data_IF_065202392799
#
_entry.id   IF_065202392799
#
_cell.length_a   1.000
_cell.length_b   1.000
_cell.length_c   1.000
_cell.angle_alpha   90.00
_cell.angle_beta   90.00
_cell.angle_gamma   90.00
#
_symmetry.space_group_name_H-M   'P 1'
#
loop_
_entity.id
_entity.type
_entity.pdbx_description
1 polymer ?
#
# COMPACT_ATOMS: atom_id res chain seq x y z
N UNK A 1 10.96 11.10 -26.37
CA UNK A 1 9.82 11.62 -25.65
C UNK A 1 9.72 13.16 -26.17
N UNK A 2 8.19 13.49 -26.61
CA UNK A 2 8.39 14.99 -26.85
C UNK A 2 7.92 15.64 -25.88
N UNK A 3 8.32 16.82 -25.41
CA UNK A 3 7.95 17.70 -24.27
C UNK A 3 7.36 18.96 -25.53
N UNK A 4 7.04 19.93 -24.36
CA UNK A 4 5.74 20.65 -24.94
C UNK A 4 6.96 22.05 -24.68
N UNK A 5 6.55 23.10 -25.21
CA UNK A 5 7.74 24.49 -24.58
C UNK A 5 7.77 24.62 -23.21
N UNK A 6 6.55 24.63 -22.51
CA UNK A 6 6.28 24.78 -21.29
C UNK A 6 6.87 24.11 -20.39
N UNK A 7 6.67 22.21 -20.77
CA UNK A 7 7.91 21.21 -19.81
C UNK A 7 9.41 21.58 -20.36
N UNK A 8 9.88 21.46 -21.72
CA UNK A 8 11.15 22.66 -22.27
C UNK A 8 11.43 23.55 -21.01
N UNK A 9 10.87 24.60 -20.69
CA UNK A 9 11.26 25.49 -19.83
C UNK A 9 11.55 25.44 -18.27
N UNK A 10 10.31 24.20 -18.23
CA UNK A 10 10.73 23.21 -16.49
C UNK A 10 11.96 22.91 -16.59
N UNK A 11 12.34 21.86 -17.59
CA UNK A 11 13.21 21.40 -16.93
C UNK A 11 14.79 22.15 -17.79
N UNK A 12 15.08 23.49 -18.18
CA UNK A 12 15.88 24.55 -18.43
C UNK A 12 15.73 25.22 -17.01
N UNK A 13 14.87 25.13 -15.86
CA UNK A 13 15.17 26.10 -14.76
C UNK A 13 14.23 26.97 -14.83
N UNK A 14 13.39 27.54 -15.32
CA UNK A 14 12.74 28.88 -15.54
C UNK A 14 11.86 29.10 -14.45
N UNK A 15 11.08 27.78 -14.31
CA UNK A 15 10.51 27.85 -12.91
C UNK A 15 10.49 27.36 -11.29
N UNK A 16 12.24 27.53 -11.60
CA UNK A 16 12.96 27.22 -10.30
C UNK A 16 13.73 25.67 -10.35
N UNK A 17 14.52 25.60 -9.18
CA UNK A 17 15.25 24.27 -8.73
C UNK A 17 14.32 22.79 -8.64
N UNK A 18 13.09 23.22 -7.54
CA UNK A 18 12.46 21.99 -7.28
C UNK A 18 11.86 21.47 -8.23
N UNK A 19 11.55 22.30 -9.29
CA UNK A 19 10.60 21.86 -10.38
C UNK A 19 11.18 21.17 -11.28
N UNK A 20 12.56 22.11 -11.95
CA UNK A 20 13.76 21.44 -12.70
C UNK A 20 13.95 20.00 -12.17
N UNK A 21 14.63 19.65 -10.70
CA UNK A 21 14.47 18.38 -10.46
C UNK A 21 13.95 17.53 -10.78
N UNK A 22 12.09 17.70 -10.35
CA UNK A 22 11.02 16.74 -10.81
C UNK A 22 11.26 16.47 -12.25
N UNK A 23 11.56 17.67 -12.90
CA UNK A 23 11.17 17.29 -14.34
C UNK A 23 12.31 16.40 -15.03
N UNK A 24 13.22 16.68 -14.61
CA UNK A 24 14.69 15.92 -15.09
C UNK A 24 14.52 14.46 -14.43
N UNK A 25 13.95 14.15 -13.15
CA UNK A 25 13.36 12.50 -12.91
C UNK A 25 12.68 12.00 -13.90
N UNK A 26 11.33 12.86 -14.09
CA UNK A 26 10.01 12.20 -14.38
C UNK A 26 10.47 11.91 -16.25
N UNK A 27 11.00 13.02 -17.07
CA UNK A 27 11.69 12.63 -18.25
C UNK A 27 12.97 11.56 -18.49
N UNK A 28 13.47 11.38 -17.57
CA UNK A 28 14.55 10.23 -17.53
C UNK A 28 13.74 8.58 -17.25
N UNK A 29 13.14 8.97 -15.98
CA UNK A 29 11.69 8.08 -16.42
C UNK A 29 11.07 7.81 -17.43
N UNK A 30 10.72 8.18 -18.29
CA UNK A 30 9.76 8.67 -19.58
C UNK A 30 10.50 7.94 -20.71
N UNK A 31 12.26 8.31 -21.03
CA UNK A 31 12.55 7.84 -21.71
C UNK A 31 13.30 6.15 -21.28
N UNK A 32 13.54 5.39 -19.93
CA UNK A 32 13.77 4.70 -19.97
C UNK A 32 12.59 3.55 -20.31
N UNK A 33 11.45 3.96 -19.87
CA UNK A 33 9.92 3.42 -20.26
C UNK A 33 9.31 3.34 -20.94
N UNK A 34 9.92 3.92 -22.49
CA UNK A 34 9.62 4.08 -23.83
C UNK A 34 8.21 5.19 -23.88
N UNK A 35 8.62 6.41 -23.09
CA UNK A 35 7.15 7.42 -22.93
C UNK A 35 7.37 8.02 -24.27
N UNK A 36 6.10 8.76 -24.99
CA UNK A 36 6.10 9.30 -25.87
C UNK A 36 5.93 10.66 -25.80
N UNK A 37 5.75 11.02 -24.53
CA UNK A 37 4.89 12.33 -24.02
C UNK A 37 4.73 12.43 -22.33
N UNK A 38 4.43 13.08 -21.86
CA UNK A 38 3.95 13.33 -20.31
C UNK A 38 2.36 13.36 -20.63
N UNK A 39 1.94 12.95 -19.24
CA UNK A 39 0.39 13.49 -19.05
C UNK A 39 0.15 13.75 -17.84
N UNK A 40 -1.27 14.58 -17.90
CA UNK A 40 -1.67 15.52 -16.43
C UNK A 40 -2.44 14.41 -15.22
N UNK A 41 -1.81 14.23 -14.16
CA UNK A 41 -2.65 13.93 -13.41
C UNK A 41 -3.76 14.10 -12.44
N UNK A 42 -4.27 13.70 -11.65
CA UNK A 42 -5.51 14.32 -11.22
C UNK A 42 -4.91 14.38 -9.24
N UNK A 43 -3.94 13.31 -9.26
CA UNK A 43 -4.06 13.47 -7.78
C UNK A 43 -2.65 12.56 -7.80
N UNK A 44 -1.91 12.35 -6.77
CA UNK A 44 -0.68 11.73 -5.94
C UNK A 44 -0.93 10.85 -4.81
N UNK A 45 -0.29 9.93 -4.48
CA UNK A 45 -0.10 8.85 -3.50
C UNK A 45 1.51 9.02 -3.04
N UNK A 46 1.96 9.27 -2.00
CA UNK A 46 3.39 9.51 -1.94
C UNK A 46 4.00 8.46 -0.87
N UNK A 47 4.72 7.51 -1.52
CA UNK A 47 5.70 6.21 -0.65
C UNK A 47 7.24 6.87 -0.23
N UNK A 48 7.57 6.24 0.44
CA UNK A 48 9.04 6.53 0.83
C UNK A 48 9.42 7.23 1.73
N UNK A 49 8.12 7.54 2.70
CA UNK A 49 7.80 8.40 4.02
C UNK A 49 8.55 8.17 5.09
N UNK A 50 8.88 6.57 5.65
CA UNK A 50 9.76 6.18 6.37
C UNK A 50 11.19 6.16 6.25
N UNK A 51 11.52 7.08 7.90
CA UNK A 51 13.18 6.96 7.82
C UNK A 51 14.01 5.49 7.46
N UNK A 52 13.38 4.65 7.75
CA UNK A 52 13.80 3.32 8.09
C UNK A 52 13.89 2.73 6.78
N UNK A 53 13.59 3.49 5.22
CA UNK A 53 13.46 2.79 4.03
C UNK A 53 14.45 3.85 3.20
N UNK A 54 14.58 5.22 3.42
CA UNK A 54 15.12 6.36 2.64
C UNK A 54 16.73 6.77 3.24
N UNK A 55 16.94 7.04 5.36
CA UNK A 55 18.07 7.16 6.10
C UNK A 55 18.39 8.27 5.45
N UNK A 56 19.28 8.66 5.70
CA UNK A 56 20.07 10.20 5.87
C UNK A 56 20.18 10.55 4.70
N UNK A 57 19.86 10.00 3.45
CA UNK A 57 20.55 9.88 1.93
C UNK A 57 18.48 10.75 1.53
N UNK A 58 17.80 9.98 1.90
CA UNK A 58 15.80 10.40 1.22
C UNK A 58 15.94 11.69 2.07
N UNK A 59 16.43 11.77 3.57
CA UNK A 59 15.94 12.87 4.20
C UNK A 59 16.81 14.18 3.34
N UNK A 60 18.15 14.09 3.37
CA UNK A 60 18.77 15.12 2.56
C UNK A 60 17.85 15.28 1.14
N UNK A 61 17.68 14.14 -0.30
CA UNK A 61 16.89 14.79 -1.05
C UNK A 61 15.82 15.59 -0.78
N UNK A 62 14.79 15.33 0.33
CA UNK A 62 13.72 16.01 0.63
C UNK A 62 13.95 17.64 1.14
N UNK A 63 15.30 17.55 1.70
CA UNK A 63 15.41 18.95 2.03
C UNK A 63 15.93 20.12 1.04
N UNK A 64 16.80 19.28 0.01
CA UNK A 64 17.26 19.80 -1.15
C UNK A 64 16.02 20.03 -1.51
N UNK A 65 14.76 19.70 -2.08
CA UNK A 65 13.58 19.96 -3.06
C UNK A 65 13.11 21.10 -2.10
N UNK A 66 12.58 21.24 -0.63
CA UNK A 66 12.10 21.79 -0.28
C UNK A 66 13.21 23.61 -0.28
N UNK A 67 14.21 23.61 -0.64
CA UNK A 67 15.34 24.57 -0.38
C UNK A 67 15.32 24.82 -2.13
N UNK A 68 15.17 24.53 -2.67
CA UNK A 68 14.86 24.58 -4.02
C UNK A 68 13.13 24.79 -4.50
N UNK A 69 12.65 25.28 -3.55
CA UNK A 69 11.23 25.81 -3.69
C UNK A 69 10.44 24.59 -4.01
N UNK A 70 10.34 23.38 -4.08
CA UNK A 70 9.60 22.40 -4.50
C UNK A 70 8.08 22.22 -3.72
N UNK A 71 6.60 22.40 -4.70
CA UNK A 71 5.39 22.98 -4.27
C UNK A 71 4.96 21.42 -5.34
N UNK A 72 3.78 20.45 -4.27
CA UNK A 72 2.80 19.57 -5.26
C UNK A 72 1.58 20.81 -6.16
N UNK A 73 1.77 20.32 -7.18
CA UNK A 73 0.59 20.77 -8.29
C UNK A 73 -0.83 20.24 -8.05
N UNK A 74 -0.75 19.13 -7.87
CA UNK A 74 -2.11 18.24 -7.72
C UNK A 74 -2.16 17.89 -6.00
N UNK A 75 -3.88 17.35 -5.23
CA UNK A 75 -3.64 17.11 -4.24
C UNK A 75 -2.77 15.80 -4.30
N UNK A 76 -1.99 15.68 -2.86
CA UNK A 76 -1.55 14.55 -2.30
C UNK A 76 -1.13 14.17 -0.88
N UNK A 77 -1.19 12.78 -1.09
CA UNK A 77 -1.22 12.27 0.14
C UNK A 77 -0.29 11.34 0.63
N UNK A 78 0.00 10.99 1.85
CA UNK A 78 1.31 10.40 2.25
C UNK A 78 0.90 8.64 2.55
N UNK A 79 1.83 7.98 2.49
CA UNK A 79 1.83 6.36 2.77
C UNK A 79 2.15 6.49 4.39
N UNK A 80 2.29 5.46 4.82
CA UNK A 80 2.23 5.16 6.32
C UNK A 80 4.20 5.85 6.49
N UNK A 81 4.17 6.33 7.28
CA UNK A 81 5.69 5.93 8.08
C UNK A 81 5.87 5.47 8.90
N UNK A 82 7.83 5.48 9.61
CA UNK A 82 7.83 4.46 10.32
C UNK A 82 7.42 4.44 11.97
N UNK A 83 6.65 5.20 12.05
CA UNK A 83 5.90 5.19 13.69
C UNK A 83 4.95 6.08 13.65
N UNK A 84 3.97 5.59 14.71
CA UNK A 84 3.15 6.97 14.96
C UNK A 84 3.55 7.98 15.80
N UNK A 85 2.76 8.99 14.61
CA UNK A 85 3.72 10.30 15.36
C UNK A 85 3.19 10.91 16.83
N UNK A 86 2.67 10.15 17.82
CA UNK A 86 2.45 10.76 18.95
C UNK A 86 2.47 9.21 20.29
N UNK A 87 2.83 8.44 19.33
CA UNK A 87 2.65 7.14 20.28
C UNK A 87 3.91 6.04 20.10
N UNK A 88 4.64 6.47 19.37
CA UNK A 88 5.97 6.19 18.82
C UNK A 88 6.86 5.60 20.11
N UNK A 89 6.73 6.19 21.25
CA UNK A 89 7.34 5.54 22.52
C UNK A 89 6.78 4.14 22.98
N UNK A 90 5.04 3.78 22.77
CA UNK A 90 4.99 2.93 23.17
C UNK A 90 5.33 1.61 21.66
N UNK A 91 5.63 1.52 20.76
CA UNK A 91 6.35 0.82 19.71
C UNK A 91 8.19 0.27 20.18
N UNK A 92 8.34 1.02 20.95
CA UNK A 92 9.48 1.38 21.30
C UNK A 92 10.73 1.82 20.14
N UNK A 93 10.25 2.48 19.91
CA UNK A 93 10.96 3.51 19.03
C UNK A 93 12.11 4.14 19.12
N UNK A 94 13.30 4.44 19.14
CA UNK A 94 14.46 5.37 19.39
C UNK A 94 14.51 6.51 19.43
N UNK A 95 14.44 7.87 20.25
CA UNK A 95 13.99 9.30 19.88
C UNK A 95 14.57 9.35 19.10
N UNK A 96 16.48 9.08 18.67
CA UNK A 96 16.91 9.35 17.04
C UNK A 96 15.75 9.18 15.85
N UNK A 97 15.66 8.28 15.62
CA UNK A 97 14.80 7.50 14.73
C UNK A 97 13.61 8.58 14.51
N UNK A 98 12.66 9.21 15.68
CA UNK A 98 11.65 9.61 16.03
C UNK A 98 11.99 11.05 15.57
N UNK A 99 12.98 11.87 15.66
CA UNK A 99 13.45 13.21 15.81
C UNK A 99 13.48 13.04 14.13
N UNK A 100 14.36 12.33 13.23
CA UNK A 100 14.46 11.90 11.80
C UNK A 100 12.86 12.20 11.22
N UNK A 101 12.44 10.66 11.65
CA UNK A 101 10.84 10.58 11.36
C UNK A 101 10.24 11.48 11.35
N UNK A 102 9.89 12.49 12.19
CA UNK A 102 9.14 14.14 12.23
C UNK A 102 9.62 14.85 11.11
N UNK A 103 11.45 15.06 10.87
CA UNK A 103 11.80 16.05 9.83
C UNK A 103 11.09 15.45 8.40
N UNK A 104 11.30 14.16 8.49
CA UNK A 104 10.78 13.62 7.20
C UNK A 104 9.18 14.09 6.87
N UNK A 105 8.28 13.87 7.49
CA UNK A 105 6.92 14.64 7.50
C UNK A 105 6.54 15.78 7.75
N UNK A 106 7.64 16.28 8.26
CA UNK A 106 7.84 18.05 8.21
C UNK A 106 8.15 18.78 7.04
N UNK A 107 8.80 18.09 6.19
CA UNK A 107 9.30 18.45 5.12
C UNK A 107 8.57 17.87 3.84
N UNK A 108 7.82 16.97 3.92
CA UNK A 108 6.62 16.60 2.56
C UNK A 108 5.26 17.58 2.80
N UNK A 109 5.03 17.86 4.06
CA UNK A 109 3.79 19.10 4.43
C UNK A 109 4.44 20.32 3.98
N UNK A 110 5.90 20.71 3.99
CA UNK A 110 5.99 22.40 3.76
C UNK A 110 5.99 22.13 2.12
N UNK A 111 5.75 20.88 1.06
CA UNK A 111 5.72 20.84 -0.57
C UNK A 111 4.26 20.79 -0.20
N UNK A 112 3.46 20.90 0.62
CA UNK A 112 1.77 20.69 0.40
C UNK A 112 1.29 19.15 0.46
N UNK A 113 2.04 18.27 1.02
CA UNK A 113 1.09 17.28 1.19
C UNK A 113 0.62 17.07 1.97
N UNK A 114 -0.58 16.35 2.34
CA UNK A 114 -0.94 16.29 3.14
C UNK A 114 -0.54 15.27 3.60
N UNK A 115 -0.34 14.87 5.04
CA UNK A 115 0.12 14.18 6.29
C UNK A 115 -1.06 13.27 7.02
N UNK A 116 -1.20 12.43 5.70
CA UNK A 116 -2.45 11.60 6.02
C UNK A 116 -1.93 10.03 6.62
N UNK A 117 -0.72 9.92 5.96
CA UNK A 117 0.08 8.79 6.59
C UNK A 117 -0.32 7.03 6.61
N UNK A 118 -1.46 6.89 5.66
CA UNK A 118 -1.87 5.89 5.33
C UNK A 118 -1.85 5.20 4.23
N UNK A 119 -1.92 4.00 4.12
CA UNK A 119 -1.76 3.17 2.67
C UNK A 119 -3.47 2.60 2.03
N UNK A 120 -4.40 3.46 2.35
CA UNK A 120 -5.76 3.08 2.12
C UNK A 120 -6.16 4.68 1.80
N UNK A 121 -5.44 5.38 0.97
CA UNK A 121 -5.71 6.53 0.75
C UNK A 121 -6.81 7.25 0.01
N UNK A 122 -7.93 5.38 -0.81
CA UNK A 122 -8.97 5.70 -1.54
C UNK A 122 -10.39 5.16 -0.25
N UNK A 123 -9.76 5.16 0.52
CA UNK A 123 -10.93 5.13 1.65
C UNK A 123 -10.85 6.35 2.74
N UNK A 124 -10.14 7.44 2.18
CA UNK A 124 -9.67 8.83 3.25
C UNK A 124 -9.77 9.83 2.29
N UNK A 125 -9.28 10.79 1.75
CA UNK A 125 -9.02 12.05 1.11
C UNK A 125 -8.73 11.95 -0.47
N UNK A 126 -8.24 10.81 -1.34
CA UNK A 126 -7.90 11.16 -2.37
C UNK A 126 -8.70 9.53 -3.24
N UNK A 127 -9.76 9.76 -3.56
CA UNK A 127 -10.51 9.00 -4.13
C UNK A 127 -10.73 9.55 -5.77
N UNK A 128 -9.89 8.55 -6.68
CA UNK A 128 -10.04 9.65 -8.20
C UNK A 128 -11.05 8.93 -8.68
N UNK A 129 -11.43 8.91 -9.48
CA UNK A 129 -12.56 8.76 -10.69
C UNK A 129 -12.20 7.81 -11.48
N UNK A 130 -13.11 6.24 -12.33
CA UNK A 130 -12.93 5.70 -13.54
C UNK A 130 -11.92 6.71 -14.72
N UNK A 131 -10.63 6.17 -15.63
CA UNK A 131 -10.40 6.50 -16.10
C UNK A 131 -9.07 8.16 -16.16
N UNK A 132 -9.56 8.32 -14.46
CA UNK A 132 -8.68 9.65 -14.02
C UNK A 132 -7.11 8.96 -13.95
N UNK A 133 -6.09 9.75 -14.59
CA UNK A 133 -4.91 9.55 -14.32
C UNK A 133 -3.89 10.12 -13.04
N UNK A 134 -3.10 9.15 -12.36
CA UNK A 134 -2.64 9.05 -10.94
C UNK A 134 -1.48 9.07 -10.76
N UNK A 135 -0.24 9.55 -9.81
CA UNK A 135 0.33 8.88 -9.67
C UNK A 135 0.46 8.56 -8.43
N UNK A 136 0.76 7.29 -8.48
CA UNK A 136 0.71 6.69 -6.61
C UNK A 136 1.45 5.86 -7.08
N UNK A 137 2.19 5.50 -5.45
CA UNK A 137 3.47 5.03 -5.18
C UNK A 137 3.51 3.41 -4.87
N UNK A 138 1.70 3.49 -3.42
CA UNK A 138 1.89 2.47 -2.73
C UNK A 138 1.19 1.09 -3.26
N UNK A 139 1.89 -0.21 -3.34
CA UNK A 139 1.61 -0.76 -4.10
C UNK A 139 0.39 -1.48 -3.76
N UNK A 140 -0.23 -1.83 -2.58
CA UNK A 140 -1.47 -2.23 -2.69
C UNK A 140 -2.77 -0.96 -3.28
N UNK A 141 -2.36 0.10 -3.23
CA UNK A 141 -3.33 1.63 -3.07
C UNK A 141 -3.44 1.32 -4.73
N UNK A 142 -2.42 1.26 -5.52
CA UNK A 142 -2.15 1.31 -6.74
C UNK A 142 -2.77 0.06 -7.53
N UNK A 143 -2.88 -0.83 -6.86
CA UNK A 143 -3.62 -2.19 -7.49
C UNK A 143 -5.03 -1.91 -7.35
N UNK A 144 -5.80 -1.93 -6.12
CA UNK A 144 -6.72 -1.55 -5.88
C UNK A 144 -7.06 -0.17 -6.49
N UNK A 145 -7.00 0.55 -6.99
CA UNK A 145 -7.40 1.88 -7.70
C UNK A 145 -7.24 1.98 -9.24
N UNK A 146 -6.42 0.74 -9.51
CA UNK A 146 -6.11 0.48 -10.90
C UNK A 146 -7.51 -0.60 -11.76
N UNK A 147 -8.01 -1.39 -10.67
CA UNK A 147 -8.76 -2.43 -10.84
C UNK A 147 -9.80 -1.89 -10.39
N UNK A 148 -10.64 -1.87 -8.67
CA UNK A 148 -11.77 -1.67 -8.43
C UNK A 148 -12.07 -0.19 -8.51
N UNK A 149 -11.36 1.01 -8.89
CA UNK A 149 -11.80 1.66 -9.20
C UNK A 149 -11.79 2.44 -10.50
N UNK A 150 -11.16 1.87 -11.15
CA UNK A 150 -10.57 1.73 -12.90
C UNK A 150 -9.76 3.20 -13.12
N UNK A 151 -9.31 3.96 -12.32
CA UNK A 151 -8.30 4.86 -12.47
C UNK A 151 -7.36 4.24 -13.30
N UNK A 152 -5.91 5.18 -13.43
CA UNK A 152 -4.49 4.65 -13.89
C UNK A 152 -3.32 4.93 -13.38
N UNK A 153 -2.51 4.27 -13.15
CA UNK A 153 -1.71 4.46 -12.89
C UNK A 153 -0.30 3.40 -12.71
N UNK A 154 0.62 3.85 -13.14
CA UNK A 154 1.79 2.70 -13.12
C UNK A 154 2.13 2.46 -11.88
N UNK A 155 3.13 1.32 -11.50
CA UNK A 155 3.71 1.29 -10.17
C UNK A 155 5.10 2.41 -9.94
N UNK A 156 4.76 3.46 -9.44
CA UNK A 156 5.32 4.27 -8.82
C UNK A 156 6.59 4.07 -8.30
N UNK A 157 7.76 4.91 -8.21
CA UNK A 157 8.28 4.49 -7.25
C UNK A 157 8.43 6.17 -6.24
N UNK A 158 8.28 5.75 -4.93
CA UNK A 158 8.45 7.49 -4.42
C UNK A 158 8.95 8.21 -4.62
N UNK A 159 10.17 8.19 -5.20
CA UNK A 159 10.53 9.77 -5.95
C UNK A 159 10.11 10.10 -7.24
N UNK A 160 9.88 9.32 -7.84
CA UNK A 160 9.07 9.33 -9.31
C UNK A 160 7.36 9.94 -9.21
N UNK A 161 6.57 9.53 -7.97
CA UNK A 161 5.43 10.04 -7.71
C UNK A 161 5.71 10.93 -6.98
N UNK A 162 6.48 11.61 -6.34
CA UNK A 162 6.94 13.09 -5.42
C UNK A 162 6.96 13.94 -6.57
N UNK A 163 7.74 13.94 -7.78
CA UNK A 163 8.47 14.12 -9.09
C UNK A 163 6.64 14.58 -9.87
N UNK A 164 6.70 13.80 -9.94
CA UNK A 164 5.03 13.71 -10.78
C UNK A 164 3.86 14.69 -10.08
N UNK A 165 3.60 14.72 -8.67
CA UNK A 165 2.96 15.49 -7.77
C UNK A 165 3.57 17.22 -8.19
N UNK A 166 4.30 17.08 -7.88
CA UNK A 166 5.33 18.51 -7.73
C UNK A 166 4.98 19.16 -9.13
N UNK A 167 4.77 18.07 -10.34
CA UNK A 167 4.80 18.50 -11.87
C UNK A 167 3.46 18.93 -12.50
N UNK A 168 2.50 18.25 -11.60
CA UNK A 168 1.17 17.60 -12.09
C UNK A 168 0.82 16.66 -13.29
N UNK A 169 2.04 15.79 -13.50
CA UNK A 169 1.89 15.77 -14.76
C UNK A 169 3.62 13.88 -14.47
N UNK A 170 3.15 13.05 -15.06
CA UNK A 170 3.65 11.98 -15.39
C UNK A 170 4.12 11.24 -16.66
N UNK A 171 4.86 10.50 -16.98
CA UNK A 171 5.07 9.74 -18.10
C UNK A 171 4.05 8.92 -18.57
N UNK A 172 3.69 8.92 -19.68
CA UNK A 172 3.12 8.13 -20.36
C UNK A 172 3.00 7.62 -21.00
N UNK A 173 3.06 5.98 -20.16
CA UNK A 173 2.88 4.84 -20.34
C UNK A 173 2.26 3.21 -19.65
N UNK A 174 2.91 2.46 -19.75
CA UNK A 174 2.51 1.16 -18.89
C UNK A 174 1.02 1.29 -18.94
N UNK A 175 0.32 1.00 -17.38
CA UNK A 175 -0.97 1.37 -17.27
C UNK A 175 -1.66 2.47 -17.49
N UNK A 176 -1.16 3.34 -17.95
CA UNK A 176 -1.92 4.85 -18.74
C UNK A 176 -2.54 4.02 -19.77
N UNK A 177 -1.91 3.63 -20.58
CA UNK A 177 -2.37 3.37 -22.03
C UNK A 177 -3.50 2.03 -21.73
N UNK A 178 -4.15 1.93 -23.05
CA UNK A 178 -5.48 1.29 -22.70
C UNK A 178 -5.03 -0.61 -22.99
N UNK A 179 -3.73 -0.38 -23.99
CA UNK A 179 -3.05 -1.45 -25.00
C UNK A 179 -2.71 -2.51 -23.67
N UNK A 180 -2.35 -1.85 -22.58
CA UNK A 180 -1.20 -2.10 -21.79
C UNK A 180 -2.11 -2.60 -20.15
N UNK A 181 -3.70 -2.97 -20.62
CA UNK A 181 -4.61 -3.07 -19.02
C UNK A 181 -5.11 -4.40 -19.36
N UNK A 182 -4.95 -4.87 -21.00
CA UNK A 182 -5.56 -6.41 -21.37
C UNK A 182 -5.14 -7.39 -20.18
N UNK A 183 -6.47 -8.45 -20.05
CA UNK A 183 -6.19 -9.20 -19.15
C UNK A 183 -4.98 -10.58 -20.03
N UNK A 184 -4.03 -11.36 -18.91
CA UNK A 184 -3.20 -12.31 -19.94
C UNK A 184 -3.62 -13.25 -19.53
N UNK A 185 -4.58 -13.91 -18.14
CA UNK A 185 -4.60 -15.42 -17.63
C UNK A 185 -6.17 -15.00 -16.80
N UNK A 186 -7.15 -16.12 -17.49
CA UNK A 186 -8.43 -15.74 -16.54
C UNK A 186 -8.14 -16.54 -15.43
N UNK A 187 -8.34 -16.36 -14.07
CA UNK A 187 -8.34 -17.33 -12.90
C UNK A 187 -9.59 -17.29 -11.93
N UNK A 188 -9.84 -18.93 -11.97
CA UNK A 188 -11.05 -19.43 -11.45
C UNK A 188 -11.25 -20.04 -9.79
N UNK A 189 -11.40 -19.27 -9.12
CA UNK A 189 -10.65 -19.25 -7.21
C UNK A 189 -11.80 -20.59 -6.37
N UNK A 190 -11.88 -21.28 -5.87
CA UNK A 190 -12.55 -21.75 -4.78
C UNK A 190 -11.99 -21.51 -3.29
N UNK A 191 -12.68 -20.06 -3.15
CA UNK A 191 -12.46 -19.35 -1.91
C UNK A 191 -13.91 -19.54 -0.93
N UNK A 192 -13.81 -19.43 0.22
CA UNK A 192 -15.03 -19.00 1.11
C UNK A 192 -15.40 -17.54 1.23
N UNK A 193 -14.60 -16.56 0.55
CA UNK A 193 -15.09 -15.36 0.67
C UNK A 193 -14.56 -14.35 1.73
N UNK A 194 -13.92 -15.07 2.62
CA UNK A 194 -13.99 -13.93 3.65
C UNK A 194 -12.46 -12.86 3.44
N UNK A 195 -12.11 -11.98 4.01
CA UNK A 195 -11.04 -11.29 3.93
C UNK A 195 -9.79 -11.89 3.94
N UNK A 196 -9.51 -12.91 5.04
CA UNK A 196 -8.36 -13.98 4.43
C UNK A 196 -7.96 -15.22 3.98
N UNK A 197 -9.24 -15.59 2.84
CA UNK A 197 -9.20 -16.06 1.82
C UNK A 197 -8.72 -15.77 1.04
N UNK A 198 -9.29 -14.07 0.57
CA UNK A 198 -8.63 -13.18 -0.92
C UNK A 198 -7.16 -12.79 -0.58
N UNK A 199 -7.12 -12.53 0.81
CA UNK A 199 -5.43 -12.43 1.39
C UNK A 199 -4.71 -13.45 0.39
N UNK A 200 -5.11 -15.04 1.05
CA UNK A 200 -4.52 -16.55 0.56
C UNK A 200 -4.58 -16.13 -0.95
N UNK A 201 -5.42 -16.24 -1.73
CA UNK A 201 -5.87 -16.01 -2.88
C UNK A 201 -4.69 -15.50 -4.09
N UNK A 202 -4.49 -14.20 -3.36
CA UNK A 202 -3.68 -13.20 -4.08
C UNK A 202 -2.43 -13.53 -3.76
N UNK A 203 -1.92 -14.41 -2.71
CA UNK A 203 -0.76 -15.32 -2.38
C UNK A 203 -0.53 -16.31 -3.42
N UNK A 204 -1.79 -17.20 -3.96
CA UNK A 204 -1.92 -18.38 -4.24
C UNK A 204 -1.51 -17.79 -5.91
N UNK A 205 -2.32 -16.78 -6.21
CA UNK A 205 -1.89 -16.34 -7.64
C UNK A 205 -0.65 -15.64 -7.89
N UNK A 206 -0.15 -15.38 -7.10
CA UNK A 206 1.00 -14.83 -7.22
C UNK A 206 2.26 -15.91 -7.71
N UNK A 207 1.94 -16.94 -7.16
CA UNK A 207 2.98 -18.02 -6.79
C UNK A 207 2.77 -19.11 -7.92
N UNK A 208 1.47 -18.70 -9.05
CA UNK A 208 1.18 -19.52 -9.48
C UNK A 208 1.55 -18.41 -11.09
N UNK A 209 1.07 -17.48 -11.61
CA UNK A 209 1.82 -16.67 -12.25
C UNK A 209 3.03 -15.66 -12.48
N UNK A 210 3.31 -15.45 -11.32
CA UNK A 210 4.25 -14.80 -11.07
C UNK A 210 4.25 -13.29 -11.14
N UNK A 211 3.84 -12.94 -12.61
CA UNK A 211 3.31 -11.78 -12.87
C UNK A 211 2.37 -11.37 -14.01
N UNK A 212 1.34 -10.63 -14.49
CA UNK A 212 0.45 -10.38 -15.04
C UNK A 212 -0.90 -9.66 -14.95
N UNK A 213 -2.06 -9.63 -15.66
CA UNK A 213 -3.07 -9.08 -15.39
C UNK A 213 -4.41 -9.95 -15.33
N UNK A 214 -4.00 -11.04 -14.09
CA UNK A 214 -4.97 -11.99 -13.71
C UNK A 214 -6.54 -11.28 -14.27
N UNK A 215 -7.57 -11.95 -14.63
CA UNK A 215 -8.71 -11.59 -15.14
C UNK A 215 -9.43 -13.07 -14.12
N UNK A 216 -10.37 -12.63 -12.88
CA UNK A 216 -10.84 -13.13 -12.06
C UNK A 216 -13.00 -13.85 -12.41
N UNK A 217 -12.88 -14.82 -12.40
CA UNK A 217 -14.58 -15.34 -12.38
C UNK A 217 -14.79 -15.93 -10.97
N UNK A 218 -16.48 -15.87 -10.88
CA UNK A 218 -16.74 -16.63 -9.31
C UNK A 218 -16.17 -15.94 -8.13
N UNK A 219 -15.89 -14.61 -8.40
CA UNK A 219 -15.47 -13.86 -6.94
C UNK A 219 -16.45 -12.43 -6.77
N UNK A 220 -16.84 -11.92 -6.23
CA UNK A 220 -17.48 -10.60 -5.31
C UNK A 220 -16.84 -9.97 -4.24
N UNK A 221 -15.72 -9.35 -4.33
CA UNK A 221 -15.03 -9.07 -3.48
C UNK A 221 -15.78 -7.70 -3.58
N UNK A 222 -16.03 -7.14 -1.69
CA UNK A 222 -16.26 -6.09 -1.53
C UNK A 222 -15.15 -5.09 -0.84
N UNK A 223 -15.10 -3.85 -0.54
CA UNK A 223 -13.90 -3.00 -0.36
C UNK A 223 -12.52 -3.94 0.54
N UNK A 224 -12.98 -4.04 1.63
CA UNK A 224 -12.25 -5.34 2.34
C UNK A 224 -11.37 -5.91 1.79
N UNK A 225 -11.84 -6.84 1.22
CA UNK A 225 -11.75 -8.53 0.13
C UNK A 225 -11.00 -7.83 -1.26
N UNK A 226 -11.13 -6.64 -2.09
CA UNK A 226 -10.58 -6.24 -2.66
C UNK A 226 -9.31 -5.36 -2.66
N UNK A 227 -8.94 -4.96 -1.35
CA UNK A 227 -7.92 -4.48 -0.29
C UNK A 227 -7.18 -5.41 -0.46
N UNK A 228 -7.37 -6.33 0.66
CA UNK A 228 -6.90 -7.78 0.93
C UNK A 228 -5.87 -8.41 -0.35
N UNK A 229 -7.07 -8.56 -1.73
CA UNK A 229 -6.58 -9.29 -3.19
C UNK A 229 -5.32 -8.59 -3.42
N UNK A 230 -5.67 -7.12 -3.34
CA UNK A 230 -5.04 -6.19 -4.31
C UNK A 230 -3.56 -5.94 -3.67
N UNK A 231 -3.54 -5.99 -2.38
CA UNK A 231 -2.24 -5.91 -1.54
C UNK A 231 -1.50 -7.24 -1.45
N UNK A 232 -2.16 -8.55 -1.43
CA UNK A 232 -1.02 -9.96 -1.79
C UNK A 232 -0.63 -10.17 -2.91
N UNK A 233 -1.38 -9.89 -4.17
CA UNK A 233 -0.98 -9.88 -5.63
C UNK A 233 0.17 -8.97 -6.05
N UNK A 234 0.02 -7.65 -5.16
CA UNK A 234 0.96 -6.55 -5.74
C UNK A 234 2.10 -7.27 -4.63
N UNK A 235 2.37 -7.45 -3.56
CA UNK A 235 3.53 -8.07 -3.05
C UNK A 235 3.64 -9.64 -3.49
N UNK A 236 3.06 -10.43 -4.00
CA UNK A 236 3.45 -12.10 -3.80
C UNK A 236 4.18 -11.90 -5.80
N UNK A 237 3.35 -11.56 -6.56
CA UNK A 237 3.70 -11.39 -7.99
C UNK A 237 4.10 -9.91 -8.73
N UNK A 238 3.94 -8.57 -7.84
CA UNK A 238 3.88 -7.64 -8.30
C UNK A 238 3.20 -6.89 -8.91
N UNK A 239 1.97 -6.90 -9.49
CA UNK A 239 0.43 -7.11 -10.18
C UNK A 239 0.02 -6.16 -9.62
N UNK A 240 0.08 -4.96 -10.39
CA UNK A 240 -0.38 -3.53 -10.85
C UNK A 240 -2.28 -3.72 -10.82
N UNK A 241 -2.73 -4.42 -11.62
CA UNK A 241 -3.95 -4.57 -12.18
C UNK A 241 -4.28 -5.87 -12.22
N UNK A 242 -5.75 -5.71 -11.90
CA UNK A 242 -6.56 -7.30 -12.06
C UNK A 242 -7.94 -7.01 -12.36
N UNK A 243 -8.77 -7.49 -13.17
CA UNK A 243 -10.09 -7.64 -13.74
C UNK A 243 -10.42 -8.65 -12.59
N UNK A 244 -12.23 -8.47 -12.39
CA UNK A 244 -12.83 -9.43 -12.23
C UNK A 244 -14.14 -9.26 -12.91
N UNK A 245 -14.95 -10.44 -13.24
CA UNK A 245 -16.18 -10.42 -13.87
C UNK A 245 -17.74 -9.77 -13.27
N UNK A 246 -18.18 -9.03 -14.10
CA UNK A 246 -19.32 -8.03 -13.17
C UNK A 246 -18.75 -7.30 -11.69
N UNK A 247 -17.48 -7.09 -11.53
CA UNK A 247 -17.48 -6.31 -10.41
C UNK A 247 -16.47 -4.99 -11.05
N UNK A 248 -15.37 -5.19 -11.54
CA UNK A 248 -14.42 -4.47 -11.53
C UNK A 248 -14.70 -4.01 -13.25
N UNK A 249 -14.54 -2.08 -13.10
CA UNK A 249 -15.23 -1.29 -13.99
C UNK A 249 -14.74 -1.81 -15.50
N UNK A 250 -13.88 -1.97 -15.57
CA UNK A 250 -13.07 -2.33 -17.17
C UNK A 250 -13.82 -4.28 -17.71
N UNK A 251 -14.20 -5.04 -16.94
CA UNK A 251 -13.81 -6.41 -16.95
C UNK A 251 -14.88 -6.32 -18.26
N UNK A 252 -15.57 -5.92 -18.56
CA UNK A 252 -16.68 -6.20 -19.33
C UNK A 252 -15.92 -5.57 -20.81
N UNK A 253 -14.78 -4.87 -20.79
CA UNK A 253 -14.37 -4.37 -22.27
C UNK A 253 -13.25 -5.94 -23.07
N UNK A 254 -12.75 -6.87 -22.18
CA UNK A 254 -11.95 -7.98 -22.90
C UNK A 254 -12.76 -8.72 -23.01
N UNK A 255 -12.44 -9.67 -24.55
CA UNK A 255 -12.88 -11.05 -24.99
C UNK A 255 -11.30 -11.95 -24.16
N UNK A 256 -11.99 -12.51 -23.16
CA UNK A 256 -11.24 -13.41 -22.63
C UNK A 256 -10.84 -15.03 -23.45
N UNK A 257 -11.80 -15.28 -24.26
CA UNK A 257 -12.35 -17.01 -24.47
C UNK A 257 -10.93 -17.80 -25.02
N UNK A 258 -9.73 -16.90 -25.28
CA UNK A 258 -8.11 -17.31 -25.93
C UNK A 258 -7.77 -17.44 -24.94
N UNK A 259 -7.84 -16.92 -23.54
CA UNK A 259 -7.34 -17.05 -22.06
C UNK A 259 -6.95 -18.16 -21.47
N UNK A 260 -6.02 -18.33 -21.20
CA UNK A 260 -5.83 -19.56 -20.45
C UNK A 260 -6.43 -19.49 -18.84
N UNK A 261 -7.13 -20.85 -18.20
CA UNK A 261 -7.42 -20.35 -17.29
C UNK A 261 -6.62 -21.41 -16.42
N UNK A 262 -6.61 -20.81 -14.98
CA UNK A 262 -5.86 -21.36 -13.99
C UNK A 262 -6.63 -21.59 -13.11
N UNK A 263 -6.88 -22.73 -12.68
CA UNK A 263 -8.07 -23.25 -11.60
C UNK A 263 -7.15 -23.02 -10.00
N UNK A 264 -7.51 -22.21 -9.13
CA UNK A 264 -7.32 -21.78 -7.47
C UNK A 264 -7.97 -22.43 -6.80
N UNK A 265 -7.71 -23.78 -6.29
CA UNK A 265 -8.11 -24.33 -5.02
C UNK A 265 -7.71 -24.82 -4.21
N UNK A 266 -7.89 -25.64 -3.33
CA UNK A 266 -7.43 -25.88 -1.80
C UNK A 266 -6.20 -26.20 -1.89
N UNK A 267 -5.28 -26.72 -2.42
CA UNK A 267 -4.52 -26.93 -2.81
C UNK A 267 -3.28 -25.85 -2.82
N UNK A 268 -3.78 -25.25 -3.72
CA UNK A 268 -2.90 -23.85 -4.29
C UNK A 268 -3.03 -23.04 -2.97
N UNK A 269 -4.22 -23.06 -1.97
CA UNK A 269 -4.36 -21.87 -0.72
C UNK A 269 -3.57 -22.46 0.18
N UNK A 270 -3.70 -23.91 0.51
CA UNK A 270 -2.83 -24.49 1.21
C UNK A 270 -1.22 -24.32 1.27
N UNK A 271 -0.59 -24.32 0.02
CA UNK A 271 0.45 -24.07 -0.76
C UNK A 271 0.98 -22.67 0.13
N UNK A 272 0.13 -21.46 -0.35
CA UNK A 272 -0.19 -20.12 -0.11
C UNK A 272 0.04 -20.14 1.56
N UNK A 273 -0.89 -20.89 2.25
CA UNK A 273 -0.80 -20.62 3.92
C UNK A 273 0.83 -21.17 4.36
N UNK A 274 0.93 -22.21 3.93
CA UNK A 274 2.06 -22.81 4.35
C UNK A 274 3.38 -21.92 3.67
N UNK A 275 3.40 -21.39 3.03
CA UNK A 275 4.60 -20.34 2.43
C UNK A 275 4.49 -19.15 3.65
N UNK A 276 3.46 -18.55 3.81
CA UNK A 276 3.30 -17.79 4.65
C UNK A 276 3.58 -17.57 6.54
N UNK A 277 3.48 -18.99 6.67
CA UNK A 277 3.68 -19.28 7.99
C UNK A 277 5.08 -20.51 8.11
N UNK A 278 6.26 -19.70 9.19
CA UNK A 278 7.52 -19.85 9.44
C UNK A 278 7.57 -19.68 11.24
N UNK A 279 7.24 -20.02 11.39
CA UNK A 279 6.76 -20.34 12.81
C UNK A 279 5.58 -20.55 13.67
N UNK A 280 5.34 -20.99 14.71
CA UNK A 280 4.47 -20.75 15.94
C UNK A 280 4.35 -20.30 16.62
N UNK A 281 5.63 -19.87 17.30
CA UNK A 281 5.48 -18.92 18.26
C UNK A 281 5.94 -17.64 18.13
N UNK A 282 5.00 -16.94 18.05
CA UNK A 282 5.09 -14.85 18.39
C UNK A 282 5.43 -13.90 19.29
N UNK A 283 5.88 -12.75 19.17
CA UNK A 283 5.84 -12.40 19.98
C UNK A 283 5.26 -10.66 19.64
N UNK A 284 4.77 -11.04 18.85
CA UNK A 284 4.39 -9.73 18.37
C UNK A 284 3.20 -9.74 17.25
N UNK A 285 1.51 -9.72 17.38
CA UNK A 285 0.09 -10.05 16.71
C UNK A 285 0.57 -8.37 16.24
N UNK A 286 0.74 -8.34 14.50
CA UNK A 286 0.71 -7.13 14.12
C UNK A 286 -0.70 -6.76 12.96
N UNK A 287 -1.73 -6.21 13.22
CA UNK A 287 -2.65 -6.64 12.32
C UNK A 287 -3.11 -4.81 11.63
N UNK A 288 -3.31 -4.50 10.39
CA UNK A 288 -3.74 -3.79 9.57
C UNK A 288 -2.48 -3.42 8.30
N UNK A 289 -2.41 -4.44 7.98
CA UNK A 289 -1.65 -4.43 6.32
C UNK A 289 -2.59 -5.01 5.02
N UNK A 290 -3.16 -3.98 4.38
CA UNK A 290 -3.37 -2.50 4.48
C UNK A 290 -4.08 -2.20 5.66
N UNK A 291 -4.07 -0.51 6.12
CA UNK A 291 -4.55 0.04 7.02
C UNK A 291 -6.39 -0.81 7.46
N UNK A 292 -6.43 -0.63 8.66
CA UNK A 292 -8.18 -1.24 9.31
C UNK A 292 -8.53 -0.28 8.97
N UNK A 293 -10.42 -0.55 7.93
CA UNK A 293 -11.34 0.28 8.08
C UNK A 293 -12.18 0.86 8.68
N UNK A 294 -13.21 1.04 8.83
CA UNK A 294 -14.01 1.58 10.21
C UNK A 294 -14.88 0.13 9.89
N UNK A 295 -15.09 -0.31 9.03
CA UNK A 295 -15.92 -1.71 8.95
C UNK A 295 -15.11 -2.73 9.75
N UNK A 296 -13.82 -2.80 9.45
CA UNK A 296 -12.44 -3.56 9.88
C UNK A 296 -12.57 -3.55 11.66
N UNK A 297 -12.28 -2.45 12.12
CA UNK A 297 -12.21 -1.56 13.29
C UNK A 297 -13.41 -2.53 14.07
N UNK A 298 -14.55 -2.11 13.47
CA UNK A 298 -15.97 -2.25 14.42
C UNK A 298 -15.99 -4.02 14.40
N UNK A 299 -16.08 -4.60 13.62
CA UNK A 299 -15.67 -5.90 13.72
C UNK A 299 -14.92 -6.16 14.38
N UNK A 300 -13.62 -6.39 14.33
CA UNK A 300 -12.52 -6.53 15.71
C UNK A 300 -13.18 -5.94 17.23
N UNK A 301 -13.80 -4.77 17.17
CA UNK A 301 -14.15 -4.69 18.35
C UNK A 301 -15.05 -5.35 19.16
N UNK A 302 -16.13 -5.63 18.28
CA UNK A 302 -17.27 -6.27 18.35
C UNK A 302 -16.76 -7.66 18.97
N UNK A 303 -15.87 -8.18 18.10
CA UNK A 303 -15.19 -9.75 18.64
C UNK A 303 -14.23 -9.49 19.97
N UNK A 304 -13.92 -8.58 20.53
CA UNK A 304 -13.03 -8.25 21.65
C UNK A 304 -13.76 -7.73 22.85
N UNK A 305 -15.05 -7.25 22.54
CA UNK A 305 -16.00 -6.42 23.23
C UNK A 305 -16.09 -6.98 24.79
N UNK A 306 -16.36 -8.83 24.66
CA UNK A 306 -16.50 -9.24 26.18
C UNK A 306 -15.59 -10.60 26.88
N UNK A 307 -14.31 -10.07 26.00
CA UNK A 307 -13.04 -10.90 26.11
C UNK A 307 -11.83 -10.50 27.11
N UNK A 308 -10.81 -10.79 27.24
CA UNK A 308 -9.78 -10.05 27.91
C UNK A 308 -8.79 -10.91 27.99
N UNK A 309 -7.78 -9.92 27.56
CA UNK A 309 -6.15 -10.39 27.48
C UNK A 309 -5.58 -11.24 28.59
N UNK A 310 -5.49 -12.31 27.80
CA UNK A 310 -4.86 -12.82 29.02
C UNK A 310 -3.28 -13.81 29.04
N UNK A 311 -2.58 -13.90 27.78
CA UNK A 311 -1.28 -14.16 27.41
C UNK A 311 -0.81 -12.69 27.16
N UNK A 312 -0.03 -11.83 28.33
CA UNK A 312 0.72 -10.71 27.96
C UNK A 312 1.78 -10.49 27.84
N UNK A 313 2.51 -11.80 27.06
CA UNK A 313 3.39 -12.01 26.33
C UNK A 313 3.69 -11.60 25.26
N UNK A 314 2.74 -11.55 24.38
CA UNK A 314 2.89 -11.09 22.98
C UNK A 314 2.10 -9.50 22.87
N UNK A 315 3.12 -8.54 22.63
CA UNK A 315 2.35 -7.25 21.61
C UNK A 315 1.14 -7.71 20.97
N UNK A 316 0.15 -6.99 20.65
CA UNK A 316 -0.74 -6.82 19.86
C UNK A 316 -0.56 -4.96 19.39
N UNK A 317 -0.51 -4.93 18.21
CA UNK A 317 -0.79 -4.01 17.25
C UNK A 317 -1.51 -4.13 16.64
N UNK A 318 -2.59 -2.83 16.06
CA UNK A 318 -3.89 -2.52 15.45
C UNK A 318 -3.53 -1.07 14.28
N UNK A 319 -3.24 -0.94 13.26
CA UNK A 319 -2.76 -0.23 12.22
C UNK A 319 -3.79 0.35 12.17
N UNK A 320 -4.09 1.86 11.73
CA UNK A 320 -4.80 2.27 11.10
C UNK A 320 -4.38 3.86 11.10
N UNK A 321 -5.40 4.79 10.11
CA UNK A 321 -5.03 6.28 9.71
C UNK A 321 -5.50 6.83 11.12
N UNK A 322 -5.13 7.73 11.26
CA UNK A 322 -5.15 8.59 12.04
C UNK A 322 -6.80 9.03 12.28
N UNK A 323 -6.94 9.67 11.38
CA UNK A 323 -9.08 9.92 10.87
C UNK A 323 -9.73 9.05 11.26
N UNK A 324 -9.61 7.36 10.75
CA UNK A 324 -10.13 6.33 11.14
C UNK A 324 -10.11 6.05 12.46
N UNK A 325 -9.12 6.25 13.69
CA UNK A 325 -8.73 5.90 14.75
C UNK A 325 -10.01 6.75 15.74
N UNK A 326 -9.80 8.44 14.93
CA UNK A 326 -10.86 9.14 15.83
C UNK A 326 -11.97 8.88 15.02
N UNK A 327 -12.48 8.26 14.19
CA UNK A 327 -13.88 8.62 14.18
C UNK A 327 -14.58 6.74 14.50
N UNK A 328 -13.77 5.97 15.35
CA UNK A 328 -13.92 4.78 15.92
C UNK A 328 -13.51 5.09 16.89
N UNK A 329 -13.46 6.15 17.88
CA UNK A 329 -13.00 5.98 19.25
C UNK A 329 -13.73 5.16 20.41
N UNK A 330 -14.81 4.65 20.38
CA UNK A 330 -15.33 3.80 20.93
C UNK A 330 -14.75 2.28 20.94
N UNK A 331 -14.70 1.81 19.40
CA UNK A 331 -13.87 0.59 19.03
C UNK A 331 -12.53 0.83 19.67
N UNK A 332 -11.99 1.67 19.65
CA UNK A 332 -10.70 1.96 19.97
C UNK A 332 -10.15 1.78 21.40
N UNK A 333 -11.50 2.05 22.53
CA UNK A 333 -11.62 1.45 23.69
C UNK A 333 -11.38 0.64 23.71
N UNK A 334 -12.18 -0.67 23.52
CA UNK A 334 -12.31 -1.74 23.55
C UNK A 334 -11.07 -2.59 22.78
N UNK A 335 -10.52 -1.86 21.75
CA UNK A 335 -9.28 -2.89 20.72
C UNK A 335 -8.03 -2.50 22.26
N UNK A 336 -8.02 -1.43 22.84
CA UNK A 336 -6.99 -0.56 23.34
C UNK A 336 -6.75 -2.01 24.29
N UNK A 337 -7.88 -2.72 25.25
CA UNK A 337 -7.72 -3.57 26.48
C UNK A 337 -6.18 -4.85 26.08
N UNK A 338 -6.44 -4.97 24.65
CA UNK A 338 -5.80 -5.97 23.61
C UNK A 338 -4.36 -5.23 23.33
N UNK A 339 -4.00 -4.39 22.85
CA UNK A 339 -2.86 -3.43 22.44
C UNK A 339 -3.56 -1.70 21.97
N UNK A 340 -2.15 -1.29 21.68
CA UNK A 340 -2.43 -0.27 21.09
C UNK A 340 -2.97 -0.51 19.69
N UNK A 341 -3.99 0.88 19.62
CA UNK A 341 -4.61 1.23 17.87
C UNK A 341 -3.23 2.00 17.87
N UNK A 342 -2.41 2.01 16.75
CA UNK A 342 -1.71 3.06 16.46
C UNK A 342 -2.22 3.42 14.83
N UNK A 343 -1.58 4.59 15.09
CA UNK A 343 -1.71 5.49 14.13
C UNK A 343 -0.53 5.86 12.52
N UNK A 344 -0.75 6.43 11.15
CA UNK A 344 0.27 6.58 10.36
C UNK A 344 1.17 5.89 10.42
N UNK A 345 1.72 4.34 10.53
CA UNK A 345 2.39 3.57 10.40
C UNK A 345 1.97 1.84 10.28
N UNK A 346 2.48 1.27 9.81
CA UNK A 346 2.82 -0.20 10.23
C UNK A 346 4.01 -0.93 10.15
N UNK A 347 3.54 -2.14 10.51
CA UNK A 347 4.76 -3.19 10.81
C UNK A 347 5.68 -3.40 9.84
N UNK A 348 5.32 -3.34 8.31
CA UNK A 348 6.55 -3.36 7.25
C UNK A 348 7.26 -1.75 7.32
N UNK A 349 7.04 -0.99 7.84
CA UNK A 349 7.59 0.28 7.57
C UNK A 349 8.05 1.01 9.06
N UNK A 350 7.87 0.20 10.01
CA UNK A 350 8.88 0.29 11.07
C UNK A 350 9.52 -0.52 11.80
N UNK A 351 11.00 -0.13 12.33
CA UNK A 351 12.06 -0.73 12.80
C UNK A 351 11.91 -1.55 13.70
N UNK A 352 11.21 -2.58 13.80
CA UNK A 352 10.84 -3.59 14.31
C UNK A 352 11.82 -4.39 14.98
N UNK A 353 12.97 -4.53 14.29
CA UNK A 353 14.12 -6.01 13.99
C UNK A 353 14.74 -5.87 15.35
N UNK A 354 14.55 -4.20 15.68
CA UNK A 354 15.78 -4.30 16.63
C UNK A 354 14.56 -4.54 18.64
N UNK A 355 13.34 -5.22 18.18
CA UNK A 355 13.07 -5.55 19.37
C UNK A 355 11.86 -6.42 19.00
N UNK A 356 11.63 -7.44 18.08
CA UNK A 356 11.15 -8.47 17.80
C UNK A 356 11.95 -9.24 16.83
N UNK A 357 11.35 -10.90 16.69
CA UNK A 357 11.73 -11.58 15.44
C UNK A 357 10.96 -12.57 15.30
N UNK A 358 9.49 -12.32 15.49
CA UNK A 358 8.53 -13.17 15.13
C UNK A 358 7.18 -12.57 15.77
N UNK A 359 6.72 -12.52 14.02
CA UNK A 359 5.71 -11.34 13.95
C UNK A 359 4.53 -12.04 13.22
N UNK A 360 3.10 -12.12 14.23
CA UNK A 360 2.09 -13.04 12.95
C UNK A 360 0.96 -11.46 12.69
N UNK A 361 0.44 -11.57 11.76
CA UNK A 361 -0.36 -10.45 11.07
C UNK A 361 -1.45 -11.42 10.21
N UNK A 362 -2.45 -11.09 10.03
CA UNK A 362 -3.56 -11.17 8.85
C UNK A 362 -3.64 -11.14 7.61
N UNK A 363 -1.58 -10.22 7.18
CA UNK A 363 -2.12 -9.80 5.78
C UNK A 363 -1.20 -10.87 5.17
N UNK A 364 -1.40 -11.62 4.26
CA UNK A 364 0.06 -11.87 3.10
C UNK A 364 0.47 -11.00 2.43
N UNK A 365 0.42 -9.87 2.01
CA UNK A 365 1.58 -8.83 1.71
C UNK A 365 2.56 -8.61 3.14
N UNK A 366 1.88 -8.67 4.07
CA UNK A 366 3.01 -8.52 5.40
C UNK A 366 3.20 -9.66 5.64
N UNK A 367 3.22 -11.16 5.50
CA UNK A 367 3.64 -12.44 5.59
C UNK A 367 4.88 -12.53 4.44
N UNK A 368 4.78 -11.96 3.28
CA UNK A 368 5.99 -11.47 2.54
C UNK A 368 6.98 -10.30 2.89
N UNK A 369 6.77 -9.48 3.02
CA UNK A 369 7.47 -8.22 3.98
C UNK A 369 7.97 -8.77 4.83
N UNK A 370 7.65 -9.05 5.99
CA UNK A 370 8.27 -9.47 7.72
C UNK A 370 9.30 -9.64 7.37
N UNK A 371 9.61 -10.99 6.70
CA UNK A 371 10.98 -11.86 6.73
C UNK A 371 11.84 -11.22 5.71
N UNK A 372 11.62 -10.28 4.68
CA UNK A 372 12.45 -9.48 3.50
C UNK A 372 12.89 -8.31 4.04
N UNK A 373 12.02 -7.33 4.41
CA UNK A 373 11.99 -5.92 4.94
C UNK A 373 12.93 -5.45 6.50
N UNK A 374 11.84 -7.00 7.42
CA UNK A 374 11.95 -6.88 8.82
C UNK A 374 13.13 -7.67 9.51
N UNK A 375 13.25 -8.63 9.26
CA UNK A 375 13.89 -9.73 9.64
C UNK A 375 12.95 -10.52 10.03
N UNK A 376 12.10 -10.87 10.30
CA UNK A 376 10.80 -11.46 10.64
C UNK A 376 10.82 -12.96 10.20
N UNK A 377 10.26 -13.68 11.59
CA UNK A 377 9.73 -14.78 10.83
C UNK A 377 7.96 -14.58 11.16
N UNK A 378 7.90 -14.93 10.13
CA UNK A 378 6.26 -14.43 9.84
C UNK A 378 5.48 -15.98 9.77
N UNK A 379 4.50 -15.41 11.18
CA UNK A 379 2.86 -16.08 11.06
C UNK A 379 1.77 -15.32 10.34
N UNK A 380 0.82 -15.78 9.58
CA UNK A 380 -0.10 -15.53 8.66
C UNK A 380 -1.19 -15.94 9.24
N UNK A 381 -2.35 -15.64 9.89
CA UNK A 381 -3.68 -16.16 10.29
C UNK A 381 -5.03 -15.32 9.74
N UNK A 382 -5.86 -15.58 9.89
CA UNK A 382 -7.17 -14.90 10.12
C UNK A 382 -7.44 -14.12 11.67
N UNK A 383 -8.13 -12.78 11.73
CA UNK A 383 -7.60 -11.87 12.86
C UNK A 383 -8.74 -13.17 13.99
N UNK A 384 -9.25 -14.02 14.08
CA UNK A 384 -9.95 -14.48 15.28
C UNK A 384 -8.92 -15.72 15.44
N UNK A 385 -8.42 -15.96 14.39
CA UNK A 385 -7.22 -17.06 15.47
C UNK A 385 -5.78 -16.30 15.09
N UNK A 386 -5.47 -15.34 15.00
CA UNK A 386 -4.92 -14.66 15.36
C UNK A 386 -5.25 -14.36 17.32
N UNK A 387 -6.35 -13.34 17.33
CA UNK A 387 -6.74 -12.82 18.70
C UNK A 387 -6.33 -14.17 19.76
N UNK A 388 -7.06 -15.17 19.29
CA UNK A 388 -7.02 -16.69 20.01
C UNK A 388 -5.88 -16.65 21.19
N UNK A 389 -4.44 -16.47 20.20
CA UNK A 389 -3.34 -16.46 20.82
C UNK A 389 -3.06 -15.81 22.19
N UNK A 390 -3.78 -14.65 22.09
CA UNK A 390 -4.07 -14.06 23.67
C UNK A 390 -4.67 -13.75 24.24
N UNK A 391 -5.79 -14.76 24.27
CA UNK A 391 -7.47 -14.95 25.19
C UNK A 391 -6.87 -16.50 25.60
#
# INVERSE_FOLDING_TARGET
MDLTRQEEAILNGEQGAGRQKAMELVTALGKIYGADSLIDITSAHLSGASYKTIGDGGLKYLEDLVAGGAQVSVPSTLNPVGMDRTRWKEMHIHPEFAEKQLRIIDLYGQMGIKKTCSCTPYVGPNVPSMGDHVAWAESSALSFVNSYIGARTNREGGPGALAAAILGKTANYGLHLDDNRKPTVVIDPEIDGSVFSYSLLGQAVGMAIGSGIPYFKNISPEVEEAKALSAAMAASGSMALWHAEGITPEAGNFDISDLEVIHIGKKELENAYDKLNRTEDVQLIAIGCPHLTEKEMHQIAEFLKDKEKKNKDIEVWFCTSAEIRERCAEDVKIMERFGPVLADTCMVVAPIEGTFQRTATNSAKAGNYLPTLCSQKAMCRDITALMELVL
#
